data_IF_499270053057
#
_entry.id   IF_499270053057
#
_cell.length_a   1.000
_cell.length_b   1.000
_cell.length_c   1.000
_cell.angle_alpha   90.00
_cell.angle_beta   90.00
_cell.angle_gamma   90.00
#
_symmetry.space_group_name_H-M   'P 1'
#
loop_
_entity.id
_entity.type
_entity.pdbx_description
1 polymer ?
#
# COMPACT_ATOMS: atom_id res chain seq x y z
N UNK A 1 59.70 23.99 -0.39
CA UNK A 1 58.83 23.66 -1.13
C UNK A 1 57.62 22.31 -1.31
N UNK A 2 56.60 22.50 -0.65
CA UNK A 2 55.62 21.62 -0.02
C UNK A 2 54.40 21.84 0.42
N UNK A 3 53.68 22.21 -0.53
CA UNK A 3 52.16 21.84 -0.45
C UNK A 3 51.47 22.43 -1.73
N UNK A 4 50.97 21.66 -2.67
CA UNK A 4 49.38 22.03 -3.61
C UNK A 4 48.15 20.76 -3.20
N UNK A 5 48.96 19.41 -2.14
CA UNK A 5 47.78 18.33 -2.04
C UNK A 5 47.02 18.22 -0.89
N UNK A 6 47.28 19.18 -0.13
CA UNK A 6 46.31 18.98 1.53
C UNK A 6 45.64 20.28 1.39
N UNK A 7 45.47 21.48 0.64
CA UNK A 7 44.59 21.97 0.21
C UNK A 7 43.13 21.35 -0.06
N UNK A 8 43.01 20.49 -1.36
CA UNK A 8 42.54 19.87 -2.04
C UNK A 8 41.79 18.75 -1.10
N UNK A 9 41.80 18.07 -0.05
CA UNK A 9 41.76 17.11 0.67
C UNK A 9 40.93 16.95 1.79
N UNK A 10 40.87 19.19 2.32
CA UNK A 10 40.17 19.77 3.14
C UNK A 10 38.75 20.42 2.68
N UNK A 11 39.15 20.39 1.08
CA UNK A 11 37.44 21.01 0.26
C UNK A 11 36.58 19.72 0.46
N UNK A 12 36.63 18.93 0.68
CA UNK A 12 35.74 17.33 0.67
C UNK A 12 34.36 17.28 1.90
N UNK A 13 34.40 18.09 2.88
CA UNK A 13 32.74 18.03 3.51
C UNK A 13 31.69 18.79 3.23
N UNK A 14 31.84 19.57 2.06
CA UNK A 14 31.23 21.00 1.96
C UNK A 14 30.94 21.17 0.44
N UNK A 15 31.79 20.53 -0.28
CA UNK A 15 32.08 20.93 -1.51
C UNK A 15 32.39 22.27 -2.14
N UNK A 16 32.42 22.25 -3.44
CA UNK A 16 32.86 24.01 -4.27
C UNK A 16 32.17 24.70 -3.95
N UNK A 17 32.76 26.20 -4.85
CA UNK A 17 31.83 27.73 -4.75
C UNK A 17 30.74 27.56 -5.77
N UNK A 18 29.62 27.65 -5.94
CA UNK A 18 28.69 27.36 -6.71
C UNK A 18 28.52 29.14 -7.63
N UNK A 19 29.56 27.80 -9.13
CA UNK A 19 29.61 29.03 -10.30
C UNK A 19 28.14 29.56 -11.31
N UNK A 20 27.29 28.56 -10.95
CA UNK A 20 26.13 28.57 -12.00
C UNK A 20 24.80 27.60 -10.56
N UNK A 21 24.24 28.30 -9.97
CA UNK A 21 23.13 28.35 -9.21
C UNK A 21 22.21 27.47 -9.73
N UNK A 22 21.80 27.74 -11.29
CA UNK A 22 20.70 27.13 -12.14
C UNK A 22 21.16 25.65 -12.16
N UNK A 23 22.38 25.80 -12.98
CA UNK A 23 22.93 24.13 -12.98
C UNK A 23 22.87 23.48 -11.70
N UNK A 24 23.21 23.62 -10.82
CA UNK A 24 23.68 23.39 -9.26
C UNK A 24 22.50 22.88 -9.18
N UNK A 25 21.06 23.67 -9.05
CA UNK A 25 19.90 22.64 -8.58
C UNK A 25 19.16 21.60 -9.29
N UNK A 26 19.33 22.04 -10.69
CA UNK A 26 18.48 20.86 -11.72
C UNK A 26 19.69 19.83 -11.55
N UNK A 27 21.19 19.69 -10.88
CA UNK A 27 21.89 18.67 -10.86
C UNK A 27 21.53 18.15 -9.13
N UNK A 28 20.89 18.87 -8.18
CA UNK A 28 20.47 18.27 -7.21
C UNK A 28 19.33 17.82 -7.13
N UNK A 29 18.33 18.04 -7.71
CA UNK A 29 17.12 17.94 -8.00
C UNK A 29 17.47 15.82 -9.27
N UNK A 30 17.93 16.19 -9.83
CA UNK A 30 17.92 15.24 -11.02
C UNK A 30 18.76 13.97 -10.43
N UNK A 31 19.61 14.13 -9.19
CA UNK A 31 20.55 13.47 -8.21
C UNK A 31 19.66 12.90 -7.08
N UNK A 32 18.84 13.60 -6.59
CA UNK A 32 17.55 13.31 -6.10
C UNK A 32 16.56 12.28 -6.06
N UNK A 33 15.86 12.62 -7.17
CA UNK A 33 14.96 11.55 -8.08
C UNK A 33 15.73 10.48 -8.57
N UNK A 34 16.69 10.44 -8.89
CA UNK A 34 17.38 9.17 -9.11
C UNK A 34 17.69 7.99 -8.10
N UNK A 35 18.34 8.75 -6.87
CA UNK A 35 18.56 8.30 -6.06
C UNK A 35 17.11 7.58 -5.09
N UNK A 36 15.78 8.67 -5.20
CA UNK A 36 14.74 8.04 -4.49
C UNK A 36 14.34 6.57 -5.47
N UNK A 37 14.57 7.22 -6.69
CA UNK A 37 13.72 5.98 -7.40
C UNK A 37 14.61 4.67 -7.56
N UNK A 38 15.80 4.78 -7.10
CA UNK A 38 16.89 3.54 -7.21
C UNK A 38 17.05 3.13 -5.57
N UNK A 39 16.46 3.73 -4.48
CA UNK A 39 15.58 3.16 -3.25
C UNK A 39 14.29 2.07 -3.24
N UNK A 40 13.33 2.98 -3.78
CA UNK A 40 12.04 1.80 -4.20
C UNK A 40 12.56 0.91 -5.43
N UNK A 41 13.63 0.52 -6.34
CA UNK A 41 14.06 0.19 -6.91
C UNK A 41 15.03 -1.08 -6.52
N UNK A 42 15.53 -1.17 -5.19
CA UNK A 42 15.92 -1.55 -4.39
C UNK A 42 18.14 -1.98 -5.40
N UNK A 43 18.42 -0.66 -5.76
CA UNK A 43 19.56 -0.36 -6.67
C UNK A 43 20.70 0.45 -6.40
N UNK A 44 19.95 1.32 -4.80
CA UNK A 44 20.84 1.94 -4.42
C UNK A 44 22.35 1.54 -4.28
N UNK A 45 22.82 2.62 -4.28
CA UNK A 45 24.37 2.27 -4.27
C UNK A 45 24.99 1.99 -2.55
N UNK A 46 24.30 2.79 -1.98
CA UNK A 46 24.53 2.14 -0.37
C UNK A 46 23.22 1.65 0.37
N UNK A 47 23.46 0.01 0.48
CA UNK A 47 22.00 -0.43 0.73
C UNK A 47 22.23 -0.21 2.71
N UNK A 48 21.49 0.05 3.09
CA UNK A 48 21.44 0.02 4.40
C UNK A 48 20.91 -0.95 4.85
N UNK A 49 21.77 -1.73 6.17
CA UNK A 49 21.92 -2.94 6.57
C UNK A 49 20.88 -3.29 8.14
N UNK A 50 20.37 -1.73 8.83
CA UNK A 50 19.89 -2.06 10.13
C UNK A 50 18.93 -2.02 10.17
N UNK A 51 18.18 -1.27 9.13
CA UNK A 51 16.05 -1.68 8.89
C UNK A 51 15.89 -1.92 7.48
N UNK A 52 14.74 -2.46 7.10
CA UNK A 52 14.11 -3.00 6.03
C UNK A 52 13.64 -1.38 5.48
N UNK A 53 14.19 -0.72 4.58
CA UNK A 53 13.64 0.74 4.22
C UNK A 53 13.26 0.22 2.49
N UNK A 54 12.39 1.20 1.38
CA UNK A 54 12.43 1.33 0.53
C UNK A 54 11.28 0.01 -0.42
N UNK A 55 12.37 -0.98 -1.39
CA UNK A 55 11.29 -1.10 -2.02
C UNK A 55 11.08 -2.17 -1.45
N UNK A 56 11.88 -3.15 -0.51
CA UNK A 56 12.09 -4.00 0.12
C UNK A 56 10.79 -3.85 1.10
N UNK A 57 11.23 -2.87 1.91
CA UNK A 57 9.84 -2.49 2.86
C UNK A 57 8.44 -2.87 1.99
N UNK A 58 8.35 -1.87 0.98
CA UNK A 58 6.96 -2.25 0.47
C UNK A 58 6.91 -3.71 0.20
N UNK A 59 7.69 -4.61 -0.58
CA UNK A 59 7.43 -5.90 -0.18
C UNK A 59 6.90 -6.68 0.51
N UNK A 60 7.64 -6.55 1.87
CA UNK A 60 7.13 -6.98 3.12
C UNK A 60 5.62 -6.30 3.15
N UNK A 61 5.40 -5.00 3.45
CA UNK A 61 4.13 -4.70 3.28
C UNK A 61 3.02 -5.59 2.90
N UNK A 62 3.25 -5.79 1.25
CA UNK A 62 1.64 -6.41 0.80
C UNK A 62 2.28 -8.02 1.27
N UNK A 63 3.42 -8.55 1.45
CA UNK A 63 3.26 -9.66 1.53
C UNK A 63 3.03 -10.36 3.25
N UNK A 64 3.30 -9.80 4.04
CA UNK A 64 3.85 -10.44 5.19
C UNK A 64 3.04 -9.34 6.58
N UNK A 65 2.95 -8.66 5.86
CA UNK A 65 1.78 -7.50 6.47
C UNK A 65 0.08 -7.67 6.40
N UNK A 66 -0.01 -7.23 4.84
CA UNK A 66 -1.26 -7.07 3.82
C UNK A 66 -1.88 -8.99 4.08
N UNK A 67 -1.16 -9.50 3.18
CA UNK A 67 -1.29 -10.87 3.24
C UNK A 67 -1.87 -12.00 4.81
N UNK A 68 -0.81 -11.66 5.19
CA UNK A 68 -0.89 -12.22 6.71
C UNK A 68 -2.32 -11.62 7.31
N UNK A 69 -2.15 -10.12 7.36
CA UNK A 69 -3.67 -9.82 8.16
C UNK A 69 -5.21 -10.05 6.93
N UNK A 70 -4.66 -10.29 5.96
CA UNK A 70 -6.23 -11.15 5.07
C UNK A 70 -6.06 -12.72 5.67
N UNK A 71 -5.40 -13.49 5.43
CA UNK A 71 -5.30 -14.58 5.89
C UNK A 71 -5.71 -14.74 7.49
N UNK A 72 -5.24 -14.10 8.36
CA UNK A 72 -6.60 -13.88 9.88
C UNK A 72 -7.58 -13.65 9.86
N UNK A 73 -8.41 -13.15 8.67
CA UNK A 73 -9.96 -13.02 8.77
C UNK A 73 -10.33 -14.43 8.55
N UNK A 74 -11.04 -14.28 9.56
CA UNK A 74 -11.91 -15.79 9.70
C UNK A 74 -13.73 -15.55 8.41
N UNK A 75 -14.01 -16.66 7.95
CA UNK A 75 -14.72 -16.46 6.34
C UNK A 75 -15.87 -16.28 7.22
N UNK A 76 -16.28 -16.93 8.42
CA UNK A 76 -17.18 -17.20 9.24
C UNK A 76 -17.23 -16.56 10.67
N UNK A 77 -16.52 -15.58 10.49
CA UNK A 77 -16.26 -14.27 12.18
C UNK A 77 -18.10 -13.94 11.78
N UNK A 78 -18.49 -13.93 12.80
CA UNK A 78 -19.94 -12.97 13.03
C UNK A 78 -20.58 -13.96 12.42
N UNK A 79 -20.97 -15.44 12.23
CA UNK A 79 -21.89 -15.75 11.61
C UNK A 79 -22.22 -17.12 12.43
N UNK A 80 -23.12 -17.21 13.18
CA UNK A 80 -23.24 -17.99 13.68
C UNK A 80 -24.47 -19.19 13.37
N UNK A 81 -24.60 -20.40 12.91
CA UNK A 81 -25.69 -21.39 12.85
C UNK A 81 -26.67 -20.86 12.95
N UNK A 82 -27.14 -20.08 14.10
CA UNK A 82 -28.46 -19.29 14.60
C UNK A 82 -28.64 -18.18 13.68
N UNK A 83 -27.73 -17.48 13.21
CA UNK A 83 -27.87 -16.42 12.14
C UNK A 83 -27.97 -16.74 10.77
N UNK A 84 -27.34 -17.35 10.81
CA UNK A 84 -27.95 -18.62 9.54
C UNK A 84 -28.87 -18.53 8.77
N UNK A 85 -29.48 -19.62 10.15
CA UNK A 85 -30.80 -19.89 10.29
C UNK A 85 -31.86 -18.82 10.26
N UNK A 86 -31.50 -17.64 10.89
CA UNK A 86 -32.47 -16.57 10.90
C UNK A 86 -32.43 -15.59 10.03
N UNK A 87 -31.49 -15.79 8.38
CA UNK A 87 -31.62 -15.44 7.23
C UNK A 87 -31.82 -16.17 6.27
N UNK A 88 -32.16 -17.34 6.49
CA UNK A 88 -33.00 -18.55 5.85
C UNK A 88 -34.28 -17.91 5.90
N UNK A 89 -34.85 -17.97 7.05
CA UNK A 89 -36.18 -17.68 7.57
C UNK A 89 -36.28 -16.25 7.11
N UNK A 90 -35.78 -15.37 7.74
CA UNK A 90 -36.23 -14.29 6.81
C UNK A 90 -36.26 -13.97 5.30
N UNK A 91 -35.39 -14.74 4.16
CA UNK A 91 -35.29 -14.51 3.17
C UNK A 91 -36.26 -15.22 2.57
N UNK A 92 -36.78 -16.53 3.30
CA UNK A 92 -37.82 -16.96 2.63
C UNK A 92 -39.40 -16.04 3.59
N UNK A 93 -39.61 -15.80 3.78
CA UNK A 93 -40.70 -15.16 4.31
C UNK A 93 -41.62 -15.82 4.74
N UNK A 94 -42.70 -15.26 4.43
CA UNK A 94 -43.89 -15.86 4.79
C UNK A 94 -44.56 -17.33 4.94
N UNK A 95 -43.70 -17.51 4.19
CA UNK A 95 -43.98 -19.48 3.15
C UNK A 95 -43.06 -20.57 3.67
N UNK A 96 -43.41 -21.76 3.89
CA UNK A 96 -42.94 -22.59 4.07
C UNK A 96 -41.86 -22.72 2.47
N UNK A 97 -40.20 -22.77 2.72
CA UNK A 97 -39.59 -23.06 1.79
C UNK A 97 -38.76 -24.96 1.83
N UNK A 98 -39.35 -24.90 0.49
CA UNK A 98 -38.88 -26.18 0.00
C UNK A 98 -37.46 -25.96 -0.62
N UNK A 99 -36.86 -25.08 -0.77
CA UNK A 99 -35.23 -24.87 -0.93
C UNK A 99 -34.75 -23.65 -0.22
N UNK A 100 -33.37 -23.76 0.04
CA UNK A 100 -32.59 -22.81 0.65
C UNK A 100 -32.84 -21.59 -0.23
N UNK A 101 -33.33 -20.47 0.07
CA UNK A 101 -32.99 -19.28 -1.15
C UNK A 101 -31.72 -19.08 -1.16
N UNK A 102 -31.47 -18.78 -2.69
CA UNK A 102 -29.71 -18.46 -2.93
C UNK A 102 -29.56 -16.66 -2.70
N UNK A 103 -30.49 -16.15 -1.98
CA UNK A 103 -30.39 -14.67 -2.03
C UNK A 103 -29.51 -14.71 -0.35
N UNK A 104 -29.89 -15.83 0.25
CA UNK A 104 -29.62 -15.68 1.58
C UNK A 104 -27.35 -15.96 1.67
N UNK A 105 -27.59 -17.22 1.21
CA UNK A 105 -25.93 -17.02 0.54
C UNK A 105 -25.24 -15.79 0.04
N UNK A 106 -26.06 -14.97 -1.03
CA UNK A 106 -25.45 -13.66 -1.68
C UNK A 106 -24.89 -12.61 -0.25
N UNK A 107 -26.59 -12.80 0.35
CA UNK A 107 -26.24 -11.56 1.71
C UNK A 107 -24.98 -11.65 2.72
N UNK A 108 -24.85 -12.55 2.82
CA UNK A 108 -24.24 -13.32 4.00
C UNK A 108 -22.64 -13.20 3.36
N UNK A 109 -22.10 -13.88 2.31
CA UNK A 109 -20.79 -13.23 1.77
C UNK A 109 -20.31 -11.99 1.37
N UNK A 110 -21.44 -11.22 0.69
CA UNK A 110 -21.25 -9.85 0.68
C UNK A 110 -20.87 -9.19 1.90
N UNK A 111 -21.28 -9.75 2.84
CA UNK A 111 -20.99 -8.65 4.16
C UNK A 111 -19.51 -9.21 4.81
N UNK A 112 -18.79 -10.82 4.55
CA UNK A 112 -17.95 -11.13 4.61
C UNK A 112 -16.93 -10.02 4.00
N UNK A 113 -17.00 -10.38 2.82
CA UNK A 113 -16.36 -9.51 1.45
C UNK A 113 -16.09 -8.53 1.92
N UNK A 114 -17.08 -7.53 2.44
CA UNK A 114 -16.99 -6.17 2.69
C UNK A 114 -15.93 -5.72 3.73
N UNK A 115 -15.42 -6.84 4.84
CA UNK A 115 -14.41 -6.77 5.75
C UNK A 115 -12.99 -6.74 5.26
N UNK A 116 -12.96 -7.21 3.67
CA UNK A 116 -11.45 -6.94 3.05
C UNK A 116 -11.30 -5.81 2.92
N UNK A 117 -11.97 -4.39 2.76
CA UNK A 117 -12.21 -2.75 2.87
C UNK A 117 -10.90 -2.48 4.28
N UNK A 118 -11.17 -2.34 4.87
CA UNK A 118 -10.58 -1.70 6.01
C UNK A 118 -8.88 -2.15 5.88
N UNK A 119 -8.53 -3.70 5.80
CA UNK A 119 -6.98 -4.10 5.38
C UNK A 119 -6.27 -3.73 4.34
N UNK A 120 -7.49 -3.04 3.35
CA UNK A 120 -6.74 -3.02 1.97
C UNK A 120 -6.42 -1.62 1.84
N UNK A 121 -7.12 -0.96 2.72
CA UNK A 121 -7.09 0.60 2.50
C UNK A 121 -6.10 1.19 3.81
N UNK A 122 -6.22 0.17 4.33
CA UNK A 122 -4.71 0.10 5.48
C UNK A 122 -3.20 -0.23 4.88
N UNK A 123 -3.77 -1.58 4.00
CA UNK A 123 -2.37 -1.17 2.97
C UNK A 123 -1.84 -0.06 2.51
N UNK A 124 -2.95 0.48 1.75
CA UNK A 124 -2.36 1.73 0.60
C UNK A 124 -1.40 3.01 2.21
N UNK A 125 -2.43 3.20 3.14
CA UNK A 125 -1.64 3.97 4.09
C UNK A 125 -0.19 3.58 4.34
N UNK A 126 0.05 2.06 4.78
CA UNK A 126 1.54 1.99 5.07
C UNK A 126 2.14 2.06 4.11
N UNK A 127 2.20 1.98 2.60
CA UNK A 127 2.74 2.13 1.44
C UNK A 127 3.33 3.46 1.27
N UNK A 128 2.13 4.31 1.16
CA UNK A 128 2.23 5.93 1.59
C UNK A 128 3.15 6.02 2.19
N UNK A 129 3.19 6.30 3.69
CA UNK A 129 4.23 5.95 5.00
C UNK A 129 5.40 6.07 4.79
N UNK A 130 5.82 4.68 3.77
CA UNK A 130 6.88 4.00 3.59
C UNK A 130 7.30 4.66 2.40
N UNK A 131 6.95 5.34 1.65
CA UNK A 131 7.25 6.10 0.16
C UNK A 131 7.08 7.46 0.63
N UNK A 132 7.07 8.35 1.85
CA UNK A 132 7.39 9.42 2.46
C UNK A 132 8.92 9.32 3.28
N UNK A 133 8.79 7.85 3.93
CA UNK A 133 9.71 8.01 4.73
C UNK A 133 11.41 7.54 3.97
N UNK A 134 11.23 7.37 2.78
CA UNK A 134 11.86 6.91 2.02
C UNK A 134 12.84 8.46 1.37
N UNK A 135 12.00 9.44 1.70
CA UNK A 135 12.95 10.97 1.20
C UNK A 135 13.73 11.44 2.06
N UNK A 136 13.97 10.32 3.95
CA UNK A 136 14.75 10.72 4.77
C UNK A 136 16.33 9.82 4.29
N UNK A 137 15.91 8.41 3.58
CA UNK A 137 16.83 7.74 3.15
C UNK A 137 17.30 7.50 1.99
N UNK A 138 17.88 8.53 1.25
CA UNK A 138 17.69 8.77 -0.15
C UNK A 138 19.46 8.56 -0.51
N UNK A 139 20.55 7.87 1.01
CA UNK A 139 21.62 7.99 0.72
C UNK A 139 22.56 9.34 1.25
N UNK A 140 23.63 8.80 1.83
CA UNK A 140 24.38 9.79 2.77
C UNK A 140 24.97 10.72 1.82
N UNK A 141 25.14 10.68 0.64
CA UNK A 141 25.59 11.75 -0.44
C UNK A 141 24.98 12.96 -0.17
N UNK A 142 23.34 12.75 -0.71
CA UNK A 142 22.10 13.36 -0.94
C UNK A 142 21.93 14.28 0.70
N UNK A 143 21.88 13.26 1.50
CA UNK A 143 21.78 13.97 2.97
C UNK A 143 22.91 14.89 3.67
N UNK A 144 24.26 14.74 3.08
CA UNK A 144 25.36 16.21 2.50
C UNK A 144 24.93 17.31 1.97
N UNK A 145 24.55 17.25 0.79
CA UNK A 145 24.13 17.78 0.02
C UNK A 145 22.69 18.71 0.69
N UNK A 146 22.06 18.11 1.33
CA UNK A 146 20.68 18.73 1.91
C UNK A 146 20.62 19.29 3.98
N UNK A 147 21.53 18.69 4.09
CA UNK A 147 22.61 19.56 4.85
C UNK A 147 23.09 20.54 5.05
N UNK A 148 23.58 21.23 3.55
CA UNK A 148 24.39 22.44 3.15
C UNK A 148 23.55 23.09 3.02
N UNK A 149 21.93 22.71 2.17
CA UNK A 149 21.24 23.49 1.55
C UNK A 149 19.58 23.77 2.13
N UNK A 150 19.75 23.52 3.76
CA UNK A 150 18.13 22.62 4.45
C UNK A 150 17.00 23.83 3.63
N UNK A 151 16.86 24.49 3.26
CA UNK A 151 15.15 25.29 2.68
C UNK A 151 15.21 24.65 1.48
N UNK A 152 16.08 24.33 0.97
CA UNK A 152 15.82 22.98 -0.58
C UNK A 152 15.30 22.19 0.25
N UNK A 153 15.95 21.57 0.87
CA UNK A 153 15.73 20.10 1.43
C UNK A 153 14.54 20.15 1.96
N UNK A 154 13.97 21.32 2.84
CA UNK A 154 12.38 21.32 3.28
C UNK A 154 11.41 21.72 2.35
N UNK A 155 11.60 22.49 1.43
CA UNK A 155 11.00 22.36 -0.07
C UNK A 155 10.94 21.25 -1.07
N UNK A 156 11.97 20.37 -0.92
CA UNK A 156 11.41 18.98 -1.86
C UNK A 156 11.02 18.28 -1.01
N UNK A 157 10.69 18.23 0.08
CA UNK A 157 9.99 17.38 1.51
C UNK A 157 9.03 17.39 1.12
N UNK A 158 8.60 18.77 0.85
CA UNK A 158 7.27 19.70 0.71
C UNK A 158 6.46 19.19 -0.77
N UNK A 159 7.36 19.28 -1.84
CA UNK A 159 6.67 18.92 -2.86
C UNK A 159 6.26 17.07 -3.34
N UNK A 160 7.41 16.75 -2.17
CA UNK A 160 7.31 14.93 -2.53
C UNK A 160 6.02 14.51 -1.43
N UNK A 161 5.69 15.42 -0.65
CA UNK A 161 5.11 14.90 0.42
C UNK A 161 3.17 15.80 -0.14
N UNK A 162 3.02 16.58 -1.08
CA UNK A 162 2.27 16.86 -2.11
C UNK A 162 1.73 15.63 -3.19
N UNK A 163 2.84 15.63 -3.66
CA UNK A 163 2.44 14.35 -4.95
C UNK A 163 1.90 13.14 -4.01
N UNK A 164 2.79 12.58 -3.05
CA UNK A 164 2.20 11.31 -2.95
C UNK A 164 0.61 11.65 -1.99
N UNK A 165 0.15 12.87 -1.27
CA UNK A 165 -0.89 12.90 -1.39
C UNK A 165 -2.37 13.04 -2.06
N UNK A 166 -1.52 13.77 -3.66
CA UNK A 166 -2.04 13.78 -4.67
C UNK A 166 -2.97 12.30 -5.01
N UNK A 167 -1.94 11.49 -4.88
CA UNK A 167 -1.91 10.23 -5.36
C UNK A 167 -2.64 9.28 -4.36
N UNK A 168 -2.62 9.53 -3.30
CA UNK A 168 -3.11 8.50 -1.90
C UNK A 168 -4.95 8.61 -2.38
N UNK A 169 -5.57 9.71 -2.47
CA UNK A 169 -7.33 9.36 -2.45
C UNK A 169 -7.49 8.82 -4.07
N UNK A 170 -7.04 8.73 -5.18
CA UNK A 170 -7.31 7.93 -6.05
C UNK A 170 -6.69 6.60 -5.83
N UNK A 171 -5.43 6.26 -5.17
CA UNK A 171 -5.24 5.17 -5.22
C UNK A 171 -6.25 4.02 -4.09
N UNK A 172 -6.86 4.79 -2.87
CA UNK A 172 -7.62 4.62 -2.00
C UNK A 172 -9.40 3.72 -2.77
N UNK A 173 -9.88 5.42 -3.96
CA UNK A 173 -11.03 4.96 -4.34
C UNK A 173 -10.39 3.89 -5.54
N UNK A 174 -9.79 3.91 -5.85
CA UNK A 174 -9.62 2.29 -7.00
C UNK A 174 -9.51 1.10 -6.07
N UNK A 175 -8.73 1.12 -5.06
CA UNK A 175 -9.42 -0.01 -3.94
C UNK A 175 -10.04 -0.38 -3.14
N UNK A 176 -11.21 0.69 -3.10
CA UNK A 176 -12.61 0.47 -3.01
C UNK A 176 -13.14 -0.17 -3.70
N UNK A 177 -13.36 0.34 -5.30
CA UNK A 177 -13.54 0.02 -6.60
C UNK A 177 -13.49 -1.07 -6.88
N UNK A 178 -13.00 -1.81 -6.56
CA UNK A 178 -12.14 -2.80 -6.62
C UNK A 178 -13.21 -3.90 -5.65
N UNK A 179 -12.98 -3.75 -4.46
CA UNK A 179 -13.76 -4.58 -3.21
C UNK A 179 -15.35 -4.51 -3.46
N UNK A 180 -15.87 -3.06 -4.12
CA UNK A 180 -17.24 -3.17 -4.75
C UNK A 180 -17.61 -4.13 -5.91
N UNK A 181 -16.44 -4.08 -7.28
CA UNK A 181 -16.83 -4.64 -8.08
C UNK A 181 -17.58 -6.25 -7.39
N UNK A 182 -16.50 -6.68 -6.42
CA UNK A 182 -16.68 -7.87 -6.19
C UNK A 182 -18.42 -8.46 -5.30
N UNK A 183 -18.46 -6.76 -4.63
CA UNK A 183 -19.98 -6.82 -4.10
C UNK A 183 -21.08 -6.82 -4.62
N UNK A 184 -20.75 -6.26 -5.95
CA UNK A 184 -21.75 -6.05 -7.16
C UNK A 184 -22.15 -7.62 -7.85
N UNK A 185 -21.40 -8.13 -7.93
CA UNK A 185 -21.32 -9.70 -8.54
C UNK A 185 -20.88 -10.80 -7.96
N UNK A 186 -21.92 -11.43 -7.60
CA UNK A 186 -21.63 -12.69 -7.18
C UNK A 186 -21.24 -14.20 -8.26
N UNK A 187 -20.50 -14.69 -8.65
CA UNK A 187 -20.18 -15.58 -10.11
C UNK A 187 -20.11 -16.80 -9.34
N UNK A 188 -21.44 -17.29 -9.21
CA UNK A 188 -21.92 -19.04 -8.87
C UNK A 188 -21.22 -19.66 -9.45
N UNK A 189 -21.07 -19.48 -11.22
CA UNK A 189 -20.71 -20.59 -12.27
C UNK A 189 -18.90 -20.52 -12.43
N UNK A 190 -18.49 -20.02 -11.35
CA UNK A 190 -16.48 -20.09 -11.32
C UNK A 190 -16.03 -21.57 -11.39
N UNK A 191 -15.41 -21.29 -12.80
CA UNK A 191 -14.84 -22.64 -12.92
C UNK A 191 -13.42 -22.88 -11.61
N UNK A 192 -14.31 -22.57 -10.34
CA UNK A 192 -12.90 -22.59 -9.46
C UNK A 192 -13.08 -24.44 -9.15
N UNK A 193 -11.87 -25.50 -9.20
CA UNK A 193 -12.81 -26.93 -8.72
C UNK A 193 -13.30 -27.10 -7.36
N UNK A 194 -12.50 -26.52 -6.07
CA UNK A 194 -13.24 -26.25 -5.31
C UNK A 194 -14.66 -25.54 -4.78
N UNK A 195 -15.11 -24.62 -5.31
CA UNK A 195 -16.15 -23.97 -5.29
C UNK A 195 -17.34 -25.29 -6.03
N UNK A 196 -17.20 -25.21 -7.28
CA UNK A 196 -17.83 -26.11 -7.81
C UNK A 196 -18.47 -27.24 -7.44
N UNK A 197 -17.27 -28.10 -6.83
CA UNK A 197 -17.13 -29.37 -6.05
C UNK A 197 -18.07 -29.06 -5.18
N UNK A 198 -18.11 -27.88 -4.36
CA UNK A 198 -18.91 -28.06 -3.11
C UNK A 198 -19.85 -27.58 -3.27
N UNK A 199 -20.20 -26.91 -4.45
CA UNK A 199 -21.96 -26.55 -4.91
C UNK A 199 -22.52 -27.66 -6.05
N UNK A 200 -22.01 -28.47 -6.45
CA UNK A 200 -22.22 -30.12 -6.57
C UNK A 200 -22.60 -30.89 -6.23
N UNK A 201 -21.91 -30.91 -4.53
CA UNK A 201 -22.11 -31.69 -2.84
C UNK A 201 -23.83 -31.04 -2.62
N UNK A 202 -23.72 -29.95 -3.03
CA UNK A 202 -25.25 -29.50 -2.44
C UNK A 202 -26.56 -29.45 -3.40
N UNK A 203 -25.83 -30.30 -4.83
CA UNK A 203 -26.90 -31.05 -5.51
C UNK A 203 -27.39 -32.28 -5.39
N UNK A 204 -25.99 -33.53 -4.59
CA UNK A 204 -26.23 -34.42 -4.30
C UNK A 204 -27.35 -34.69 -3.02
N UNK A 205 -27.02 -33.85 -2.27
CA UNK A 205 -27.67 -33.95 -0.79
C UNK A 205 -29.37 -33.69 -1.28
N UNK A 206 -29.67 -33.63 -2.31
CA UNK A 206 -31.23 -33.43 -2.59
C UNK A 206 -31.51 -34.86 -3.06
N UNK A 207 -31.27 -36.32 -2.77
CA UNK A 207 -31.92 -37.37 -2.72
C UNK A 207 -32.65 -37.92 -1.42
N UNK A 208 -32.14 -37.50 0.05
CA UNK A 208 -32.82 -37.85 1.26
C UNK A 208 -34.15 -37.19 1.30
N UNK A 209 -35.34 -37.13 0.58
CA UNK A 209 -36.48 -36.81 1.57
C UNK A 209 -37.78 -37.89 1.78
N UNK A 210 -37.91 -38.88 2.67
CA UNK A 210 -39.36 -38.85 3.23
C UNK A 210 -39.04 -39.70 4.28
N UNK A 211 -39.06 -39.19 5.56
CA UNK A 211 -39.99 -39.59 6.51
C UNK A 211 -40.56 -38.72 6.95
N UNK A 212 -41.98 -38.85 7.56
CA UNK A 212 -42.68 -38.10 8.62
C UNK A 212 -42.24 -37.98 9.48
N UNK A 213 -41.35 -36.70 10.19
CA UNK A 213 -41.52 -36.36 12.10
C UNK A 213 -43.18 -35.82 12.66
N UNK A 214 -43.68 -36.53 13.55
CA UNK A 214 -44.41 -36.06 14.35
C UNK A 214 -43.99 -35.11 15.44
N UNK A 215 -44.69 -34.19 16.60
CA UNK A 215 -44.65 -33.69 17.77
C UNK A 215 -43.75 -32.89 18.52
N UNK A 216 -44.35 -31.45 18.28
CA UNK A 216 -45.06 -29.86 19.20
C UNK A 216 -43.30 -30.42 20.30
N UNK A 217 -42.13 -30.23 20.37
CA UNK A 217 -41.22 -29.97 21.53
C UNK A 217 -40.10 -29.76 20.93
N UNK A 218 -39.91 -29.03 19.89
CA UNK A 218 -38.58 -28.43 19.27
C UNK A 218 -38.55 -27.11 19.38
N UNK A 219 -38.42 -26.42 20.50
CA UNK A 219 -37.85 -24.43 20.27
C UNK A 219 -36.57 -24.49 20.71
N UNK A 220 -35.84 -25.09 20.84
CA UNK A 220 -34.37 -24.95 21.30
C UNK A 220 -33.50 -25.51 20.64
N UNK A 221 -33.48 -26.51 19.54
CA UNK A 221 -32.90 -27.66 19.29
C UNK A 221 -32.58 -26.93 17.41
N UNK A 222 -31.80 -27.17 16.80
CA UNK A 222 -32.15 -27.19 14.99
C UNK A 222 -32.38 -28.57 14.86
N UNK A 223 -33.41 -28.12 13.96
CA UNK A 223 -33.76 -29.70 13.05
C UNK A 223 -32.50 -30.13 12.19
N UNK A 224 -32.73 -31.66 11.91
CA UNK A 224 -31.68 -32.27 10.96
C UNK A 224 -31.63 -31.40 9.46
N UNK A 225 -33.02 -31.40 9.22
CA UNK A 225 -33.02 -30.53 7.65
C UNK A 225 -32.14 -28.78 8.32
N UNK A 226 -32.37 -28.26 9.19
CA UNK A 226 -31.86 -26.76 9.13
C UNK A 226 -30.48 -26.97 9.54
N UNK A 227 -29.95 -27.49 10.40
CA UNK A 227 -28.31 -27.94 10.70
C UNK A 227 -27.76 -28.13 9.06
N UNK A 228 -28.36 -29.18 8.27
CA UNK A 228 -27.48 -29.34 6.91
C UNK A 228 -27.98 -27.87 6.36
N UNK A 229 -29.02 -27.43 5.88
CA UNK A 229 -29.00 -26.02 5.11
C UNK A 229 -28.04 -24.92 5.39
N UNK A 230 -27.97 -24.69 7.23
CA UNK A 230 -26.54 -24.02 7.77
C UNK A 230 -25.11 -24.85 7.38
N UNK A 231 -24.92 -25.57 7.15
CA UNK A 231 -23.79 -26.08 6.74
C UNK A 231 -23.46 -26.09 5.17
N UNK A 232 -24.58 -25.98 4.87
CA UNK A 232 -24.38 -25.58 2.92
C UNK A 232 -24.09 -24.71 3.18
N UNK A 233 -24.62 -23.51 3.58
CA UNK A 233 -24.49 -22.12 3.68
C UNK A 233 -23.42 -22.05 4.01
N UNK A 234 -22.82 -22.40 5.01
CA UNK A 234 -21.17 -22.03 5.97
C UNK A 234 -20.04 -22.48 4.59
N UNK A 235 -19.89 -23.40 3.67
CA UNK A 235 -19.26 -23.71 3.44
C UNK A 235 -19.16 -22.95 1.79
N UNK A 236 -20.05 -22.94 1.07
CA UNK A 236 -20.53 -21.98 0.15
C UNK A 236 -19.72 -20.33 0.61
N UNK A 237 -19.64 -20.05 1.79
CA UNK A 237 -19.45 -19.12 1.67
C UNK A 237 -18.25 -19.01 2.13
N UNK A 238 -17.25 -20.26 3.03
CA UNK A 238 -16.10 -20.33 3.36
C UNK A 238 -15.23 -20.42 1.58
N UNK A 239 -15.47 -20.95 0.65
CA UNK A 239 -15.36 -21.49 -0.35
C UNK A 239 -15.43 -19.87 -1.04
N UNK A 240 -16.21 -19.18 -1.39
CA UNK A 240 -16.01 -17.99 -2.32
C UNK A 240 -15.62 -16.90 -1.61
N UNK A 241 -15.44 -16.72 -0.71
CA UNK A 241 -14.52 -15.72 0.37
C UNK A 241 -12.64 -16.21 -0.14
N UNK A 242 -12.60 -17.43 0.23
CA UNK A 242 -11.17 -17.27 -0.02
C UNK A 242 -10.60 -17.19 -1.79
N UNK A 243 -11.50 -17.42 -2.64
CA UNK A 243 -11.28 -16.82 -3.85
C UNK A 243 -11.27 -15.67 -3.87
N UNK A 244 -12.22 -14.94 -3.50
CA UNK A 244 -12.43 -13.66 -3.27
C UNK A 244 -11.19 -12.81 -2.22
N UNK A 245 -10.67 -13.35 -1.10
CA UNK A 245 -9.54 -13.42 -0.81
C UNK A 245 -8.13 -13.31 -1.12
N UNK A 246 -8.13 -14.45 -2.04
CA UNK A 246 -6.68 -14.44 -3.22
C UNK A 246 -6.80 -13.82 -4.25
N UNK A 247 -8.05 -12.89 -4.79
CA UNK A 247 -7.91 -11.88 -5.57
C UNK A 247 -7.66 -10.71 -5.25
N UNK A 248 -8.63 -10.81 -4.07
CA UNK A 248 -7.92 -9.07 -3.46
C UNK A 248 -6.42 -8.90 -3.23
N UNK A 249 -5.86 -9.60 -2.33
CA UNK A 249 -4.32 -9.78 -2.12
C UNK A 249 -3.56 -9.93 -3.30
N UNK A 250 -4.05 -10.62 -4.59
CA UNK A 250 -3.27 -10.18 -5.90
C UNK A 250 -3.51 -8.74 -6.73
N UNK A 251 -4.65 -7.80 -6.56
CA UNK A 251 -5.04 -6.90 -7.07
C UNK A 251 -4.97 -5.65 -6.51
N UNK A 252 -4.67 -5.95 -5.21
CA UNK A 252 -4.53 -4.45 -4.26
C UNK A 252 -2.94 -4.06 -4.31
N UNK A 253 -2.11 -4.68 -3.98
CA UNK A 253 -0.66 -4.57 -4.52
C UNK A 253 -0.21 -4.23 -5.70
N UNK A 254 -0.81 -4.62 -6.83
CA UNK A 254 -1.00 -4.26 -8.32
C UNK A 254 -1.99 -2.64 -8.24
N UNK A 255 -2.62 -2.28 -7.54
CA UNK A 255 -2.99 -0.91 -7.68
C UNK A 255 -2.24 0.13 -6.78
N UNK A 256 -1.95 -0.31 -5.78
CA UNK A 256 -0.66 0.79 -5.30
C UNK A 256 0.62 0.86 -6.17
N UNK A 257 0.70 -0.48 -7.10
CA UNK A 257 2.28 -0.25 -7.31
C UNK A 257 1.76 0.70 -8.51
N UNK A 258 0.91 0.82 -9.41
CA UNK A 258 0.75 1.39 -10.53
C UNK A 258 -0.03 3.09 -10.12
N UNK A 259 -0.60 2.96 -9.14
CA UNK A 259 -1.46 4.50 -9.05
C UNK A 259 -0.29 5.22 -7.75
N UNK A 260 0.48 4.66 -7.04
CA UNK A 260 1.01 5.66 -6.12
C UNK A 260 2.52 5.81 -6.30
N UNK A 261 3.19 4.63 -6.40
CA UNK A 261 4.86 3.74 -6.81
C UNK A 261 5.07 4.46 -7.84
N UNK A 262 4.71 3.72 -8.90
CA UNK A 262 5.17 3.82 -10.89
C UNK A 262 4.71 5.75 -10.85
N UNK A 263 3.61 5.47 -10.62
CA UNK A 263 3.12 7.25 -10.91
C UNK A 263 4.33 8.10 -10.48
N UNK A 264 4.60 7.84 -8.86
CA UNK A 264 5.50 9.21 -8.30
C UNK A 264 7.14 8.71 -8.81
N UNK A 265 7.55 7.92 -9.08
CA UNK A 265 9.06 7.83 -9.89
C UNK A 265 8.93 7.73 -10.68
N UNK A 266 7.81 8.29 -11.89
CA UNK A 266 7.66 8.27 -13.45
C UNK A 266 7.67 10.13 -13.33
N UNK A 267 7.34 10.72 -12.24
CA UNK A 267 6.45 12.14 -12.18
C UNK A 267 7.31 13.01 -11.73
N UNK A 268 8.39 12.26 -10.62
CA UNK A 268 8.77 13.23 -9.13
C UNK A 268 10.01 14.04 -9.72
N UNK A 269 10.36 13.66 -10.74
CA UNK A 269 11.39 15.19 -11.51
C UNK A 269 10.41 15.85 -11.75
N UNK A 270 10.07 15.58 -12.60
CA UNK A 270 9.35 16.37 -13.50
C UNK A 270 8.20 17.69 -12.27
N UNK A 271 7.73 17.21 -11.56
CA UNK A 271 7.33 18.16 -10.26
C UNK A 271 8.22 18.42 -9.92
N UNK A 272 9.12 18.29 -9.14
CA UNK A 272 10.20 19.03 -8.48
C UNK A 272 10.91 19.89 -9.46
N UNK A 273 11.34 19.95 -10.73
CA UNK A 273 11.78 20.65 -11.81
C UNK A 273 10.74 22.12 -12.01
N UNK A 274 9.65 21.83 -12.17
CA UNK A 274 8.29 22.51 -11.57
C UNK A 274 8.31 23.38 -10.65
N UNK A 275 8.30 22.73 -9.40
CA UNK A 275 8.14 24.09 -8.45
C UNK A 275 9.17 24.61 -7.59
N UNK A 276 10.77 24.02 -8.29
CA UNK A 276 11.59 24.13 -7.74
C UNK A 276 12.55 25.15 -8.33
N UNK A 277 12.72 24.95 -10.09
CA UNK A 277 13.77 25.79 -10.86
C UNK A 277 12.92 27.34 -10.97
N UNK A 278 12.55 27.89 -10.23
CA UNK A 278 12.05 29.40 -10.67
C UNK A 278 12.82 30.49 -10.33
N UNK A 279 13.24 31.14 -11.45
CA UNK A 279 13.91 32.51 -11.00
C UNK A 279 14.42 33.13 -9.56
N UNK A 280 13.00 33.38 -9.25
CA UNK A 280 13.21 34.15 -7.92
C UNK A 280 13.37 33.46 -6.44
N UNK A 281 13.26 32.08 -6.54
CA UNK A 281 13.61 31.27 -5.46
C UNK A 281 14.76 30.63 -5.32
N UNK A 282 15.49 30.78 -6.47
CA UNK A 282 16.76 29.95 -6.33
C UNK A 282 17.59 30.32 -5.18
N UNK A 283 17.84 31.60 -5.47
CA UNK A 283 18.58 32.00 -4.35
C UNK A 283 18.71 32.15 -3.32
N UNK A 284 17.13 31.89 -2.57
CA UNK A 284 16.64 31.42 -1.49
C UNK A 284 17.08 30.00 -1.12
N UNK A 285 16.56 29.48 -1.86
CA UNK A 285 16.78 27.66 -1.99
C UNK A 285 18.14 26.98 -1.79
N UNK A 286 19.05 27.72 -2.39
CA UNK A 286 20.23 27.47 -2.26
C UNK A 286 21.40 28.28 -1.18
N UNK A 287 20.75 29.05 0.01
CA UNK A 287 21.02 29.56 1.28
C UNK A 287 21.73 28.58 1.90
N UNK A 288 23.20 28.48 1.87
CA UNK A 288 24.12 27.62 2.45
C UNK A 288 23.68 27.82 3.98
N UNK A 289 23.96 27.04 4.69
CA UNK A 289 24.19 26.96 6.56
C UNK A 289 25.20 27.75 6.52
N UNK A 290 25.00 28.87 8.14
CA UNK A 290 25.73 29.67 8.37
C UNK A 290 27.06 29.03 8.46
N UNK A 291 27.19 27.51 9.22
CA UNK A 291 28.62 26.67 9.42
C UNK A 291 29.13 26.75 8.32
N UNK A 292 28.81 26.78 7.20
CA UNK A 292 29.20 26.12 5.70
C UNK A 292 29.80 27.20 5.12
N UNK A 293 28.62 28.75 5.02
CA UNK A 293 29.56 29.75 4.58
C UNK A 293 30.97 30.74 5.32
N UNK A 294 30.82 29.93 7.16
CA UNK A 294 31.83 30.52 7.69
C UNK A 294 33.31 29.96 7.36
N UNK A 295 33.31 28.17 6.78
CA UNK A 295 34.12 27.51 6.49
C UNK A 295 34.49 27.57 5.64
N UNK A 296 33.74 27.72 3.89
CA UNK A 296 34.38 28.67 2.93
C UNK A 296 35.31 29.83 2.76
N UNK A 297 34.36 30.78 4.04
CA UNK A 297 35.12 32.16 3.88
C UNK A 297 36.28 32.36 4.43
N UNK A 298 36.33 30.89 5.30
CA UNK A 298 37.93 30.86 6.23
C UNK A 298 38.84 30.28 5.29
N UNK A 299 38.77 29.15 4.23
CA UNK A 299 39.14 28.65 3.71
C UNK A 299 39.79 29.28 2.82
N UNK A 300 38.92 30.36 1.88
CA UNK A 300 39.19 31.18 0.83
C UNK A 300 40.32 32.19 1.33
N UNK A 301 40.26 32.60 2.64
CA UNK A 301 41.17 33.46 3.33
C UNK A 301 42.66 32.58 3.34
N UNK A 302 42.54 31.52 3.86
CA UNK A 302 43.92 30.84 3.55
C UNK A 302 44.57 30.67 2.47
N UNK A 303 43.75 30.18 1.01
CA UNK A 303 44.26 30.15 -0.02
C UNK A 303 44.68 31.45 -0.63
N UNK A 304 44.34 32.79 -0.09
CA UNK A 304 44.31 34.14 -0.21
C UNK A 304 46.20 34.34 0.58
N UNK A 305 46.55 33.74 1.28
CA UNK A 305 47.57 33.96 1.97
C UNK A 305 48.48 33.07 1.59
N UNK A 306 48.41 32.17 1.04
CA UNK A 306 49.27 30.78 0.70
C UNK A 306 50.10 31.69 -0.88
N UNK A 307 49.54 32.70 -1.13
CA UNK A 307 49.66 33.35 -3.05
C UNK A 307 50.69 34.48 -3.13
N UNK A 308 50.77 35.23 -1.14
CA UNK A 308 51.93 36.36 -1.24
C UNK A 308 53.14 35.64 -0.11
#
# INVERSE_FOLDING_TARGET
MSCPLSARHCCRPYGEEIADKKTTLLQIITRFATAYSATIGGTAKNIETAELCGGARICYIFHETFGSTLEKINPLQNLTSLDILTAIRNATGPRPALFIPEVTFELLVKRQIKRLVDPSLNCVELVHEEMQRIVQNCGIEIQQEMQRFPRLYDRINSVVSTVLKSRLVPTRQFVENLIDIELAYINTKHKHPEFAADAAMVGLMKREENRPVNSEKERKELTEREQRDCQVIERLIKSYFMIIRKNVQDAVPKAIMNFLVNYVQEHLQSELVKQLYRNEIIDDLLAERLKVKLWLSNVGKLSRCSML
#
